data_IF_151063402229
#
_entry.id   IF_151063402229
#
_cell.length_a   1.000
_cell.length_b   1.000
_cell.length_c   1.000
_cell.angle_alpha   90.00
_cell.angle_beta   90.00
_cell.angle_gamma   90.00
#
_symmetry.space_group_name_H-M   'P 1'
#
loop_
_entity.id
_entity.type
_entity.pdbx_description
1 polymer ?
#
# COMPACT_ATOMS: atom_id res chain seq x y z
N UNK A 1 17.56 -12.30 -0.73
CA UNK A 1 16.33 -12.00 -0.99
C UNK A 1 15.68 -11.93 0.56
N UNK A 2 14.88 -10.80 0.43
CA UNK A 2 14.39 -10.65 1.50
C UNK A 2 13.26 -11.44 2.35
N UNK A 3 13.49 -11.92 3.65
CA UNK A 3 12.41 -13.03 4.10
C UNK A 3 11.65 -12.41 4.89
N UNK A 4 10.27 -11.71 4.36
CA UNK A 4 9.00 -11.95 4.87
C UNK A 4 8.73 -12.77 5.89
N UNK A 5 8.72 -14.10 6.21
CA UNK A 5 8.36 -14.59 7.05
C UNK A 5 9.13 -14.94 8.41
N UNK A 6 10.40 -14.09 8.39
CA UNK A 6 11.19 -13.84 9.54
C UNK A 6 10.18 -12.95 10.45
N UNK A 7 9.72 -11.97 9.66
CA UNK A 7 8.92 -11.07 10.56
C UNK A 7 7.58 -10.96 10.58
N UNK A 8 6.91 -12.10 9.45
CA UNK A 8 5.43 -12.06 9.60
C UNK A 8 5.19 -13.36 9.38
N UNK A 9 5.38 -14.50 10.13
CA UNK A 9 5.13 -15.53 9.64
C UNK A 9 3.81 -16.15 9.68
N UNK A 10 2.96 -16.23 9.72
CA UNK A 10 1.83 -16.07 9.54
C UNK A 10 1.21 -15.89 7.69
N UNK A 11 2.01 -15.50 6.79
CA UNK A 11 2.16 -14.94 6.04
C UNK A 11 1.96 -16.29 5.07
N UNK A 12 0.95 -16.17 3.87
CA UNK A 12 0.95 -17.22 2.99
C UNK A 12 2.11 -17.28 1.72
N UNK A 13 1.88 -18.23 1.16
CA UNK A 13 3.12 -18.49 0.00
C UNK A 13 2.94 -17.37 -0.71
N UNK A 14 1.18 -17.15 -1.00
CA UNK A 14 0.82 -16.05 -2.12
C UNK A 14 0.95 -14.96 -2.12
N UNK A 15 0.63 -14.27 -0.42
CA UNK A 15 1.01 -13.00 -0.07
C UNK A 15 2.52 -12.73 -0.12
N UNK A 16 3.46 -13.70 -0.07
CA UNK A 16 5.38 -13.89 0.13
C UNK A 16 4.87 -13.62 -1.53
N UNK A 17 4.46 -14.02 -2.66
CA UNK A 17 4.64 -14.03 -3.95
C UNK A 17 4.40 -12.79 -4.16
N UNK A 18 3.22 -11.89 -3.68
CA UNK A 18 3.00 -10.63 -4.27
C UNK A 18 3.82 -9.66 -3.49
N UNK A 19 3.74 -9.71 -2.32
CA UNK A 19 4.75 -8.57 -1.75
C UNK A 19 6.69 -8.78 -2.27
N UNK A 20 7.02 -9.62 -2.62
CA UNK A 20 8.01 -10.28 -3.72
C UNK A 20 8.61 -9.92 -4.92
N UNK A 21 6.96 -9.14 -5.29
CA UNK A 21 6.73 -9.07 -6.94
C UNK A 21 6.20 -7.63 -7.05
N UNK A 22 6.59 -7.03 -5.29
CA UNK A 22 6.38 -5.48 -5.57
C UNK A 22 7.41 -4.36 -6.25
N UNK A 23 8.85 -5.32 -5.82
CA UNK A 23 10.26 -4.52 -6.14
C UNK A 23 10.23 -4.62 -7.63
N UNK A 24 10.20 -5.59 -8.43
CA UNK A 24 10.17 -5.30 -9.72
C UNK A 24 9.21 -4.78 -10.69
N UNK A 25 7.87 -4.43 -10.19
CA UNK A 25 6.80 -3.83 -10.41
C UNK A 25 7.15 -2.60 -10.37
N UNK A 26 7.30 -1.97 -9.44
CA UNK A 26 7.34 -0.62 -8.57
C UNK A 26 9.28 0.26 -9.37
N UNK A 27 9.94 -0.72 -9.86
CA UNK A 27 11.37 -0.44 -10.40
C UNK A 27 10.84 -0.12 -12.05
N UNK A 28 9.91 -0.68 -12.26
CA UNK A 28 9.29 -0.68 -13.67
C UNK A 28 8.77 0.95 -13.88
N UNK A 29 7.77 0.90 -12.51
CA UNK A 29 6.93 2.58 -13.04
C UNK A 29 8.15 3.42 -12.47
N UNK A 30 8.54 3.33 -11.51
CA UNK A 30 9.72 4.61 -11.00
C UNK A 30 10.56 4.84 -11.89
N UNK A 31 10.99 3.93 -13.01
CA UNK A 31 11.51 4.62 -14.05
C UNK A 31 11.06 5.34 -15.12
N UNK A 32 9.64 5.90 -15.23
CA UNK A 32 9.00 6.69 -16.00
C UNK A 32 7.89 7.70 -15.47
N UNK A 33 8.13 7.44 -13.87
CA UNK A 33 7.11 8.19 -12.84
C UNK A 33 7.75 7.89 -11.86
N UNK A 34 7.98 8.98 -10.79
CA UNK A 34 8.75 9.35 -9.93
C UNK A 34 8.21 9.38 -9.18
N UNK A 35 7.69 7.68 -8.06
CA UNK A 35 6.90 7.52 -7.28
C UNK A 35 7.59 6.86 -5.78
N UNK A 36 8.68 6.45 -5.96
CA UNK A 36 9.67 6.34 -4.94
C UNK A 36 11.17 7.17 -5.34
N UNK A 37 11.62 7.86 -4.48
CA UNK A 37 12.93 8.13 -4.48
C UNK A 37 14.10 7.32 -5.07
N UNK A 38 14.65 8.09 -5.93
CA UNK A 38 15.82 7.35 -6.39
C UNK A 38 16.78 6.46 -5.39
N UNK A 39 16.89 7.56 -4.04
CA UNK A 39 17.56 7.12 -3.33
C UNK A 39 17.03 5.53 -2.41
N UNK A 40 15.85 5.75 -2.46
CA UNK A 40 15.19 4.51 -1.71
C UNK A 40 14.96 3.19 -2.43
N UNK A 41 15.11 3.26 -3.41
CA UNK A 41 14.93 1.92 -4.87
C UNK A 41 15.90 0.90 -4.00
N UNK A 42 17.21 1.26 -3.65
CA UNK A 42 18.30 0.42 -3.38
C UNK A 42 17.90 -0.03 -1.76
N UNK A 43 16.87 0.35 -1.38
CA UNK A 43 16.42 0.26 0.02
C UNK A 43 15.04 -0.08 -0.27
N UNK A 44 14.36 -0.76 -0.81
CA UNK A 44 12.85 -0.63 -0.99
C UNK A 44 11.96 -1.22 -0.29
N UNK A 45 12.59 -2.53 0.79
CA UNK A 45 11.85 -3.29 0.86
C UNK A 45 11.58 -3.05 2.61
N UNK A 46 12.91 -2.61 2.97
CA UNK A 46 13.14 -2.07 4.28
C UNK A 46 12.55 -0.28 4.33
N UNK A 47 12.61 0.27 3.38
CA UNK A 47 11.80 1.65 3.71
C UNK A 47 10.80 1.91 3.46
N UNK A 48 10.27 0.99 2.90
CA UNK A 48 8.87 1.18 2.67
C UNK A 48 7.47 -0.17 2.85
N UNK A 49 8.40 -0.74 2.41
CA UNK A 49 7.38 -2.42 3.11
C UNK A 49 7.66 -2.95 4.11
N UNK A 50 8.85 -2.70 4.76
CA UNK A 50 8.67 -3.10 6.26
C UNK A 50 8.00 -1.64 7.17
N UNK A 51 8.20 -0.46 6.90
CA UNK A 51 7.32 0.51 6.96
C UNK A 51 5.73 0.43 6.95
N UNK A 52 5.02 -0.06 5.84
CA UNK A 52 4.27 -0.45 5.80
C UNK A 52 3.29 -1.32 6.42
N UNK A 53 4.26 -2.70 6.52
CA UNK A 53 3.62 -3.70 7.60
C UNK A 53 4.05 -3.58 8.77
N UNK A 54 4.47 -2.26 9.66
CA UNK A 54 4.60 -1.90 10.73
C UNK A 54 3.13 -1.73 11.38
N UNK A 55 2.73 -1.34 10.72
CA UNK A 55 0.86 -0.85 10.88
C UNK A 55 0.40 -2.16 11.10
N UNK A 56 0.66 -3.53 10.83
CA UNK A 56 0.20 -4.64 10.47
C UNK A 56 -0.06 -5.19 11.88
N UNK A 57 1.74 -4.93 12.58
CA UNK A 57 1.60 -5.67 13.56
C UNK A 57 1.64 -4.73 15.19
N UNK A 58 0.88 -3.52 14.60
CA UNK A 58 0.00 -2.94 15.67
C UNK A 58 -1.36 -2.74 15.38
N UNK A 59 -2.22 -3.22 14.86
CA UNK A 59 -3.36 -3.21 14.20
C UNK A 59 -3.77 -4.45 13.15
N UNK A 60 -4.39 -5.54 13.83
CA UNK A 60 -5.13 -6.47 13.51
C UNK A 60 -6.08 -6.54 12.76
N UNK A 61 -6.57 -5.83 11.37
CA UNK A 61 -7.77 -5.26 10.89
C UNK A 61 -8.40 -6.62 10.51
N UNK A 62 -9.77 -6.35 10.79
CA UNK A 62 -11.13 -7.66 11.23
C UNK A 62 -11.35 -7.73 9.53
N UNK A 63 -12.05 -8.97 9.15
CA UNK A 63 -12.70 -8.53 8.02
C UNK A 63 -13.97 -7.59 7.95
N UNK A 64 -13.75 -7.12 6.54
CA UNK A 64 -15.20 -6.51 6.63
C UNK A 64 -14.42 -4.78 6.60
N UNK A 65 -13.39 -4.61 7.36
CA UNK A 65 -12.86 -3.63 7.73
C UNK A 65 -12.85 -2.68 6.50
N UNK A 66 -13.40 -1.44 6.37
CA UNK A 66 -12.87 -0.07 5.25
C UNK A 66 -11.60 0.83 5.84
N UNK A 67 -10.66 0.76 4.80
CA UNK A 67 -9.70 1.88 5.42
C UNK A 67 -9.14 2.51 3.79
N UNK A 68 -9.21 4.10 4.31
CA UNK A 68 -8.91 5.01 3.51
C UNK A 68 -7.36 5.11 4.14
N UNK A 69 -6.93 5.31 2.15
CA UNK A 69 -5.38 5.37 2.59
C UNK A 69 -5.69 6.88 1.82
N UNK A 70 -5.11 8.37 2.52
CA UNK A 70 -5.10 9.36 1.65
C UNK A 70 -3.73 9.76 1.83
N UNK A 71 -3.30 10.20 0.84
CA UNK A 71 -2.50 10.74 -0.22
C UNK A 71 -1.04 9.50 -0.04
N UNK A 72 -1.65 8.68 -1.16
CA UNK A 72 -1.32 6.91 -0.87
C UNK A 72 -0.04 7.11 -1.96
N UNK A 73 -0.12 7.98 -2.66
CA UNK A 73 1.18 8.34 -3.67
C UNK A 73 1.03 7.11 -4.51
N UNK A 74 2.00 6.21 -5.01
CA UNK A 74 2.44 5.08 -5.11
C UNK A 74 1.86 3.83 -4.82
N UNK A 75 1.04 4.16 -4.17
CA UNK A 75 -0.05 2.92 -2.92
C UNK A 75 0.66 2.26 -1.57
N UNK A 76 1.41 3.62 -1.07
CA UNK A 76 1.98 2.78 0.24
C UNK A 76 1.60 4.07 1.50
N UNK A 77 0.92 2.71 2.14
CA UNK A 77 0.82 1.57 2.76
C UNK A 77 -0.22 0.91 2.30
N UNK A 78 -0.93 1.43 1.49
CA UNK A 78 -2.52 0.53 1.06
C UNK A 78 -2.21 -0.45 0.36
N UNK A 79 -0.98 -0.61 -0.95
CA UNK A 79 -1.08 -2.12 -1.42
C UNK A 79 -0.19 -2.95 -0.87
N UNK A 80 0.39 -2.90 0.31
CA UNK A 80 0.95 -3.48 1.03
C UNK A 80 0.09 -4.11 2.31
N UNK A 81 -0.77 -3.26 2.84
CA UNK A 81 -1.68 -3.58 3.59
C UNK A 81 -2.82 -3.97 2.76
N UNK A 82 -3.08 -4.17 2.22
CA UNK A 82 -4.10 -4.88 1.13
C UNK A 82 -3.51 -6.82 0.57
N UNK A 83 -2.43 -6.58 0.75
CA UNK A 83 -2.00 -8.23 0.17
C UNK A 83 -1.96 -8.80 1.46
N UNK A 84 -1.96 -8.11 2.90
CA UNK A 84 -1.45 -8.77 4.48
C UNK A 84 -2.96 -9.22 4.48
N UNK A 85 -4.66 -8.02 4.30
CA UNK A 85 -5.29 -7.69 4.66
C UNK A 85 -6.33 -8.11 3.50
N UNK A 86 -6.05 -9.22 2.89
CA UNK A 86 -6.94 -9.93 1.75
C UNK A 86 -8.57 -9.46 1.54
N UNK A 87 -9.38 -9.54 3.09
CA UNK A 87 -9.94 -8.96 3.36
C UNK A 87 -10.89 -8.05 3.92
N UNK A 88 -10.16 -7.22 4.00
CA UNK A 88 -10.58 -6.06 4.07
C UNK A 88 -10.44 -4.95 2.98
N UNK A 89 -11.30 -3.80 2.91
CA UNK A 89 -11.11 -2.86 1.58
C UNK A 89 -10.18 -1.52 1.81
N UNK A 90 -9.62 -1.71 0.80
CA UNK A 90 -8.75 -0.36 0.85
C UNK A 90 -8.90 0.74 -0.35
N UNK A 91 -9.57 1.89 0.24
CA UNK A 91 -9.77 3.26 -0.68
C UNK A 91 -8.27 3.94 -0.77
N UNK A 92 -7.62 4.01 -1.54
CA UNK A 92 -6.38 4.40 -2.79
C UNK A 92 -6.54 5.94 -3.00
N UNK A 93 -6.70 6.71 -2.07
CA UNK A 93 -7.00 8.28 -2.72
C UNK A 93 -5.62 8.98 -3.03
N UNK A 94 -5.19 9.98 -4.03
CA UNK A 94 -4.21 10.71 -4.69
C UNK A 94 -5.06 11.91 -5.31
N UNK A 95 -4.21 12.85 -5.02
CA UNK A 95 -4.54 14.45 -6.30
C UNK A 95 -3.71 14.16 -7.25
N UNK A 96 -2.75 13.42 -7.48
CA UNK A 96 -1.84 13.81 -8.59
C UNK A 96 -2.14 12.09 -9.10
N UNK A 97 -2.42 12.10 -10.38
CA UNK A 97 -2.86 11.37 -11.26
C UNK A 97 -1.89 9.95 -11.88
N UNK A 98 -1.09 10.81 -12.19
CA UNK A 98 0.30 9.96 -12.73
C UNK A 98 0.72 8.76 -11.19
N UNK A 99 0.38 9.25 -9.87
CA UNK A 99 0.71 8.11 -9.06
C UNK A 99 -0.59 7.01 -8.82
N UNK A 100 -1.82 7.84 -9.31
CA UNK A 100 -2.98 6.59 -9.03
C UNK A 100 -2.76 5.86 -10.33
N UNK A 101 -1.95 6.02 -11.66
CA UNK A 101 -2.06 5.23 -12.38
C UNK A 101 -1.15 3.88 -12.08
N UNK A 102 -0.01 4.43 -11.51
CA UNK A 102 0.85 3.34 -10.96
C UNK A 102 0.20 2.23 -9.73
N UNK A 103 -0.78 3.11 -9.09
CA UNK A 103 -1.46 1.86 -7.88
C UNK A 103 -2.85 1.41 -8.64
N UNK A 104 -3.44 1.50 -10.06
CA UNK A 104 -4.43 1.08 -10.91
C UNK A 104 -3.26 -0.57 -11.42
N UNK A 105 -2.57 -0.21 -11.62
CA UNK A 105 -1.45 -1.10 -12.37
C UNK A 105 -0.50 -2.21 -11.65
N UNK A 106 -0.78 -2.05 -10.37
CA UNK A 106 -0.11 -2.35 -9.53
C UNK A 106 -1.34 -3.56 -9.22
N UNK A 107 -2.57 -2.82 -8.62
CA UNK A 107 -4.04 -3.72 -8.60
C UNK A 107 -3.96 -4.74 -9.38
N UNK A 108 -4.04 -4.24 -10.84
CA UNK A 108 -4.51 -4.92 -12.21
C UNK A 108 -3.43 -6.05 -12.03
N UNK A 109 -1.93 -5.67 -11.43
CA UNK A 109 -0.74 -7.11 -12.16
C UNK A 109 -0.81 -8.06 -11.16
N UNK A 110 -1.30 -7.59 -9.93
CA UNK A 110 -1.52 -8.74 -8.87
C UNK A 110 -2.99 -9.21 -8.47
N UNK A 111 -3.42 -8.75 -9.45
CA UNK A 111 -4.90 -9.09 -9.00
C UNK A 111 -5.88 -8.74 -7.64
N UNK A 112 -5.21 -8.06 -7.13
CA UNK A 112 -6.32 -7.23 -5.80
C UNK A 112 -7.52 -6.75 -6.01
N UNK A 113 -8.26 -7.72 -5.14
CA UNK A 113 -9.78 -7.08 -5.50
C UNK A 113 -10.20 -6.70 -3.91
N UNK A 114 -9.13 -6.06 -3.18
CA UNK A 114 -9.70 -5.47 -2.22
C UNK A 114 -9.28 -3.91 -1.99
N UNK A 115 -8.40 -3.73 -3.40
CA UNK A 115 -8.32 -2.33 -3.55
C UNK A 115 -9.12 -1.53 -4.44
N UNK A 116 -9.60 -0.35 -4.37
CA UNK A 116 -10.13 0.84 -5.28
C UNK A 116 -8.93 2.38 -4.79
N UNK A 117 -8.60 2.49 -6.42
CA UNK A 117 -7.88 4.11 -6.67
C UNK A 117 -8.67 4.59 -6.59
N UNK A 118 -8.39 6.21 -6.47
CA UNK A 118 -9.37 7.50 -6.69
C UNK A 118 -8.31 8.48 -7.09
N UNK A 119 -8.65 8.85 -8.14
CA UNK A 119 -8.11 10.06 -8.33
C UNK A 119 -8.77 11.37 -8.16
N UNK A 120 -8.54 11.98 -7.08
CA UNK A 120 -9.26 13.13 -6.53
C UNK A 120 -8.91 13.22 -4.96
N UNK A 121 -9.55 14.89 -4.89
CA UNK A 121 -8.89 14.86 -3.48
C UNK A 121 -9.53 13.97 -1.99
N UNK A 122 -9.31 14.25 -1.02
CA UNK A 122 -9.81 13.84 -0.07
C UNK A 122 -11.21 14.41 0.59
N UNK A 123 -11.05 15.85 0.40
CA UNK A 123 -12.45 16.41 0.91
C UNK A 123 -13.63 16.05 -0.04
N UNK A 124 -13.32 15.04 -0.97
CA UNK A 124 -14.15 14.87 -1.99
C UNK A 124 -14.82 13.29 -1.73
N UNK A 125 -14.24 12.31 -1.26
CA UNK A 125 -14.67 11.24 -0.62
C UNK A 125 -15.43 11.40 0.42
N UNK A 126 -16.73 10.24 -0.34
CA UNK A 126 -17.77 10.43 0.34
C UNK A 126 -18.52 9.37 1.32
N UNK A 127 -17.42 7.90 0.99
CA UNK A 127 -17.82 6.69 1.91
C UNK A 127 -17.21 6.57 3.46
N UNK A 128 -18.19 6.17 3.93
CA UNK A 128 -17.90 5.79 4.98
C UNK A 128 -16.53 4.66 5.14
N UNK A 129 -15.89 4.77 6.10
CA UNK A 129 -14.31 3.80 6.24
C UNK A 129 -13.90 4.10 7.71
N UNK A 130 -13.75 2.66 8.26
CA UNK A 130 -13.43 2.71 9.61
C UNK A 130 -12.15 3.44 10.52
N UNK A 131 -11.01 3.39 9.46
CA UNK A 131 -9.76 3.59 9.29
C UNK A 131 -9.23 4.36 8.74
N UNK A 132 -8.38 5.78 8.83
CA UNK A 132 -7.85 6.30 7.79
C UNK A 132 -6.08 6.25 8.13
N UNK A 133 -5.68 5.78 7.29
CA UNK A 133 -4.10 6.11 7.45
C UNK A 133 -3.52 6.74 6.42
N UNK A 134 -2.42 7.40 6.53
CA UNK A 134 -1.75 8.20 5.48
C UNK A 134 0.07 7.80 5.97
N UNK A 135 0.64 7.58 4.95
CA UNK A 135 2.12 7.95 4.98
C UNK A 135 2.69 9.11 5.10
N UNK A 136 2.34 10.24 6.31
CA UNK A 136 2.60 11.49 5.96
C UNK A 136 4.08 11.69 6.50
N UNK A 137 4.30 13.38 5.60
CA UNK A 137 5.55 12.83 6.23
C UNK A 137 6.46 13.12 7.57
N UNK A 138 5.31 12.43 8.49
CA UNK A 138 6.29 11.32 9.47
C UNK A 138 5.35 12.38 10.94
N UNK A 139 5.00 11.36 11.79
CA UNK A 139 5.06 10.25 11.94
C UNK A 139 3.92 9.66 11.56
N UNK A 140 3.69 8.29 10.72
CA UNK A 140 2.45 7.69 10.65
C UNK A 140 1.50 7.84 11.89
N UNK A 141 0.57 8.59 11.08
CA UNK A 141 -1.00 7.94 12.15
C UNK A 141 -2.15 7.66 11.57
N UNK A 142 -2.74 6.85 12.48
CA UNK A 142 -4.04 6.52 12.39
C UNK A 142 -4.82 7.53 12.93
N UNK A 143 -5.87 8.00 11.39
CA UNK A 143 -6.91 8.98 12.04
C UNK A 143 -8.36 8.05 11.80
N UNK A 144 -9.02 8.67 12.98
CA UNK A 144 -10.63 7.56 12.73
C UNK A 144 -11.84 8.91 12.88
#
# INVERSE_FOLDING_TARGET
MFNFSNYFPQLTKDQIKDLSALLPIYQHWNSQINVISRKDMDSFFIHHVLHALSIARIHDFQPGTAILDVGTGGGFPGIQLAIMFPEVSFHLIDSIGKKIKVVSAVKEELGLKNVEAYYDRMENFDQKVDFIVCRAVAPMEILM
#
